data_IF_963744859641
#
_entry.id   IF_963744859641
#
_cell.length_a   1.000
_cell.length_b   1.000
_cell.length_c   1.000
_cell.angle_alpha   90.00
_cell.angle_beta   90.00
_cell.angle_gamma   90.00
#
_symmetry.space_group_name_H-M   'P 1'
#
loop_
_entity.id
_entity.type
_entity.pdbx_description
1 polymer ?
#
# COMPACT_ATOMS: atom_id res chain seq x y z
N UNK A 1 10.34 11.40 -27.31
CA UNK A 1 9.34 10.77 -27.80
C UNK A 1 7.56 11.59 -27.84
N UNK A 2 7.02 12.41 -28.42
CA UNK A 2 5.73 12.76 -28.35
C UNK A 2 4.40 12.30 -28.04
N UNK A 3 3.68 12.32 -27.49
CA UNK A 3 2.46 11.87 -27.49
C UNK A 3 1.68 12.33 -28.44
N UNK A 4 1.48 11.69 -29.54
CA UNK A 4 0.55 12.02 -30.97
C UNK A 4 -0.90 12.65 -30.64
N UNK A 5 -1.30 12.81 -29.11
CA UNK A 5 -2.64 13.19 -28.50
C UNK A 5 -2.74 14.67 -28.58
N UNK A 6 -1.73 14.74 -27.64
CA UNK A 6 -1.96 16.05 -27.02
C UNK A 6 -0.90 17.28 -27.02
N UNK A 7 -0.06 16.66 -28.07
CA UNK A 7 1.06 18.22 -28.58
C UNK A 7 1.79 18.25 -27.36
N UNK A 8 2.09 18.15 -26.09
CA UNK A 8 2.79 18.11 -24.52
C UNK A 8 4.09 17.51 -24.80
N UNK A 9 4.97 18.65 -24.19
CA UNK A 9 6.19 17.42 -23.69
C UNK A 9 5.56 16.91 -22.84
N UNK A 10 5.86 15.53 -22.85
CA UNK A 10 5.93 14.48 -22.03
C UNK A 10 7.35 14.17 -21.49
N UNK A 11 7.30 14.58 -20.29
CA UNK A 11 8.05 14.88 -19.51
C UNK A 11 8.30 13.26 -18.98
N UNK A 12 9.41 12.68 -19.65
CA UNK A 12 9.73 10.70 -18.86
C UNK A 12 10.90 11.27 -17.74
N UNK A 13 9.75 11.70 -16.44
CA UNK A 13 10.57 11.57 -15.23
C UNK A 13 10.90 10.15 -15.02
N UNK A 14 12.19 9.75 -15.32
CA UNK A 14 13.06 8.20 -14.51
C UNK A 14 12.79 8.22 -13.53
N UNK A 15 12.74 9.31 -12.72
CA UNK A 15 12.78 9.27 -11.48
C UNK A 15 10.80 9.15 -11.16
N UNK A 16 10.13 9.54 -11.70
CA UNK A 16 8.68 9.50 -11.38
C UNK A 16 8.03 8.39 -11.95
N UNK A 17 9.06 7.79 -12.86
CA UNK A 17 8.65 6.02 -13.55
C UNK A 17 9.01 5.28 -12.05
N UNK A 18 10.70 5.33 -11.72
CA UNK A 18 11.07 4.59 -10.56
C UNK A 18 10.11 4.92 -9.14
N UNK A 19 9.70 5.84 -8.75
CA UNK A 19 8.31 6.18 -7.53
C UNK A 19 7.69 5.32 -7.94
N UNK A 20 6.56 5.44 -9.14
CA UNK A 20 5.21 4.43 -9.37
C UNK A 20 5.11 3.08 -9.23
N UNK A 21 6.41 2.83 -9.98
CA UNK A 21 7.01 1.69 -9.60
C UNK A 21 7.19 0.91 -8.50
N UNK A 22 7.78 1.72 -7.36
CA UNK A 22 8.47 1.25 -6.07
C UNK A 22 6.86 1.30 -4.89
N UNK A 23 5.93 2.57 -5.30
CA UNK A 23 5.04 2.90 -4.71
C UNK A 23 3.79 1.24 -4.93
N UNK A 24 3.66 0.97 -6.29
CA UNK A 24 3.04 -0.56 -7.05
C UNK A 24 3.36 -1.10 -6.14
N UNK A 25 5.18 -1.39 -5.75
CA UNK A 25 5.41 -2.34 -5.50
C UNK A 25 5.17 -2.78 -3.85
N UNK A 26 5.29 -1.34 -3.11
CA UNK A 26 4.54 -1.31 -1.82
C UNK A 26 3.33 -1.40 -1.31
N UNK A 27 2.51 -1.11 -2.40
CA UNK A 27 1.11 -1.32 -2.28
C UNK A 27 0.79 -2.99 -2.82
N UNK A 28 1.56 -4.01 -3.54
CA UNK A 28 1.53 -5.37 -3.35
C UNK A 28 1.93 -6.14 -2.14
N UNK A 29 3.06 -5.58 -2.12
CA UNK A 29 3.36 -6.31 -0.68
C UNK A 29 2.31 -5.62 0.77
N UNK A 30 1.69 -4.42 0.93
CA UNK A 30 0.72 -4.25 1.92
C UNK A 30 -0.26 -5.34 1.96
N UNK A 31 -0.96 -5.36 0.61
CA UNK A 31 -2.12 -6.17 0.44
C UNK A 31 -1.90 -7.43 0.66
N UNK A 32 -0.48 -8.17 0.22
CA UNK A 32 0.05 -9.45 0.35
C UNK A 32 -0.23 -10.26 2.47
N UNK A 33 0.55 -9.00 2.85
CA UNK A 33 0.44 -8.64 4.21
C UNK A 33 -0.73 -8.75 5.12
N UNK A 34 -1.45 -7.97 4.44
CA UNK A 34 -3.27 -7.47 5.02
C UNK A 34 -3.35 -9.30 5.03
N UNK A 35 -3.55 -9.64 4.02
CA UNK A 35 -4.21 -10.86 3.85
C UNK A 35 -4.02 -12.07 4.52
N UNK A 36 -2.65 -12.78 4.71
CA UNK A 36 -1.88 -13.21 5.74
C UNK A 36 -2.19 -13.05 7.02
N UNK A 37 -2.08 -11.73 7.01
CA UNK A 37 -2.17 -11.32 8.76
C UNK A 37 -4.11 -11.46 9.27
N UNK A 38 -5.00 -11.35 8.33
CA UNK A 38 -6.30 -12.09 8.12
C UNK A 38 -6.43 -13.37 8.51
N UNK A 39 -5.69 -14.16 7.64
CA UNK A 39 -5.76 -15.51 7.08
C UNK A 39 -5.22 -16.16 8.70
N UNK A 40 -4.45 -15.52 9.29
CA UNK A 40 -3.41 -15.92 10.30
C UNK A 40 -3.79 -15.62 11.94
N UNK A 41 -3.86 -14.54 11.54
CA UNK A 41 -3.82 -13.87 13.38
C UNK A 41 -5.47 -13.21 13.77
N UNK A 42 -6.58 -13.09 12.73
CA UNK A 42 -7.65 -12.40 13.06
C UNK A 42 -8.64 -13.82 13.37
N UNK A 43 -8.74 -14.16 14.84
CA UNK A 43 -9.85 -15.12 15.36
C UNK A 43 -11.11 -14.87 15.22
N UNK A 44 -11.94 -16.11 14.78
CA UNK A 44 -13.32 -15.28 14.71
C UNK A 44 -14.28 -14.15 15.74
N UNK A 45 -13.46 -14.38 17.30
CA UNK A 45 -13.75 -13.87 18.12
C UNK A 45 -12.83 -11.95 17.91
N UNK A 46 -11.86 -12.03 17.54
CA UNK A 46 -10.92 -10.45 16.59
C UNK A 46 -12.26 -9.77 15.88
N UNK A 47 -13.09 -10.63 15.01
CA UNK A 47 -13.49 -9.95 14.46
C UNK A 47 -14.87 -9.14 14.78
N UNK A 48 -15.15 -9.42 15.90
CA UNK A 48 -16.04 -8.64 16.40
C UNK A 48 -16.09 -7.04 17.34
N UNK A 49 -14.18 -7.43 17.17
CA UNK A 49 -13.45 -5.89 17.09
C UNK A 49 -12.55 -5.04 16.36
N UNK A 50 -13.42 -4.76 15.21
CA UNK A 50 -13.19 -4.11 13.59
C UNK A 50 -11.67 -3.13 14.51
N UNK A 51 -11.65 -2.43 15.76
CA UNK A 51 -10.56 -1.86 16.25
C UNK A 51 -9.12 -2.57 16.26
N UNK A 52 -9.11 -3.89 16.81
CA UNK A 52 -7.99 -4.97 17.38
C UNK A 52 -7.81 -5.40 16.14
N UNK A 53 -8.22 -5.78 15.19
CA UNK A 53 -8.27 -6.21 13.60
C UNK A 53 -7.04 -4.98 13.28
N UNK A 54 -7.65 -3.80 12.64
CA UNK A 54 -7.10 -2.76 12.32
C UNK A 54 -5.62 -2.01 12.63
N UNK A 55 -5.62 -2.63 14.46
CA UNK A 55 -4.29 -1.91 15.07
C UNK A 55 -3.28 -3.45 14.51
N UNK A 56 -3.59 -4.67 14.47
CA UNK A 56 -2.79 -6.13 14.45
C UNK A 56 -2.45 -5.81 12.68
N UNK A 57 -3.07 -5.34 11.71
CA UNK A 57 -2.85 -5.32 10.58
C UNK A 57 -1.74 -4.18 10.23
N UNK A 58 -1.66 -2.73 11.18
CA UNK A 58 -1.01 -1.41 10.86
C UNK A 58 0.35 -1.80 11.80
N UNK A 59 0.10 -3.07 12.75
CA UNK A 59 1.50 -3.35 13.41
C UNK A 59 2.34 -4.12 12.48
N UNK A 60 1.64 -5.18 11.83
CA UNK A 60 2.49 -6.11 10.86
C UNK A 60 2.84 -5.16 9.64
N UNK A 61 2.42 -4.26 9.19
CA UNK A 61 3.15 -3.48 8.24
C UNK A 61 3.67 -2.60 8.80
N UNK A 62 3.33 -2.12 9.39
CA UNK A 62 4.77 -0.81 10.27
C UNK A 62 6.11 -2.19 10.23
N UNK A 63 6.24 -3.59 11.02
CA UNK A 63 7.23 -4.41 11.34
C UNK A 63 7.72 -4.82 9.77
N UNK A 64 7.11 -4.58 8.60
CA UNK A 64 7.31 -5.41 7.42
C UNK A 64 8.33 -3.57 6.58
N UNK A 65 8.25 -2.37 7.38
CA UNK A 65 8.75 -1.61 6.97
C UNK A 65 7.95 -0.66 5.56
N UNK A 66 6.78 -0.97 6.35
CA UNK A 66 5.75 0.04 5.13
C UNK A 66 5.55 1.22 5.61
N UNK A 67 5.59 2.33 5.20
CA UNK A 67 5.08 3.46 5.59
C UNK A 67 3.83 4.28 5.72
N UNK A 68 2.81 3.72 6.69
CA UNK A 68 1.58 4.32 6.63
C UNK A 68 1.25 5.59 6.44
N UNK A 69 1.02 6.34 5.63
CA UNK A 69 0.44 7.68 5.72
C UNK A 69 -1.20 7.40 6.19
N UNK A 70 -1.16 8.36 7.58
CA UNK A 70 -2.14 8.65 8.39
C UNK A 70 -3.43 9.25 7.29
N UNK A 71 -4.62 9.00 6.75
CA UNK A 71 -5.09 9.93 6.15
C UNK A 71 -5.68 11.26 7.09
N UNK A 72 -5.04 12.42 6.90
CA UNK A 72 -5.38 13.32 7.58
C UNK A 72 -7.45 13.66 7.37
N UNK A 73 -7.91 13.41 8.15
CA UNK A 73 -9.05 13.78 8.05
C UNK A 73 -9.73 15.39 7.89
#
# INVERSE_FOLDING_TARGET
MHDPWSGRPVINCNTCGEYAEYDCLQRKTAHAIIAATLACNVSKEDERDPRAVAETILDVLENAGLTIARASR
#
